data_IF_365388771163
#
_entry.id   IF_365388771163
#
_cell.length_a   1.000
_cell.length_b   1.000
_cell.length_c   1.000
_cell.angle_alpha   90.00
_cell.angle_beta   90.00
_cell.angle_gamma   90.00
#
_symmetry.space_group_name_H-M   'P 1'
#
loop_
_entity.id
_entity.type
_entity.pdbx_description
1 polymer ?
#
# COMPACT_ATOMS: atom_id res chain seq x y z
N UNK A 1 -7.21 2.47 -43.14
CA UNK A 1 -8.34 1.45 -41.72
C UNK A 1 -7.50 0.69 -41.27
N UNK A 2 -6.83 1.00 -39.83
CA UNK A 2 -6.57 0.27 -38.83
C UNK A 2 -5.91 0.65 -37.93
N UNK A 3 -6.68 1.31 -36.46
CA UNK A 3 -7.27 1.43 -34.84
C UNK A 3 -5.91 2.72 -34.78
N UNK A 4 -6.97 3.83 -34.89
CA UNK A 4 -6.51 4.67 -33.58
C UNK A 4 -6.29 4.03 -32.05
N UNK A 5 -4.83 3.42 -31.85
CA UNK A 5 -4.32 3.26 -30.62
C UNK A 5 -4.83 4.13 -29.18
N UNK A 6 -5.44 4.00 -28.34
CA UNK A 6 -5.98 4.43 -27.92
C UNK A 6 -5.14 5.46 -26.97
N UNK A 7 -5.08 6.38 -26.83
CA UNK A 7 -4.31 7.52 -26.15
C UNK A 7 -4.80 7.32 -24.44
N UNK A 8 -6.00 7.14 -24.38
CA UNK A 8 -7.17 7.20 -23.24
C UNK A 8 -5.83 6.85 -22.03
N UNK A 9 -4.73 6.41 -22.12
CA UNK A 9 -3.88 5.06 -20.97
C UNK A 9 -2.54 6.21 -21.13
N UNK A 10 -2.44 7.20 -21.56
CA UNK A 10 -1.05 8.45 -21.04
C UNK A 10 -1.58 9.73 -20.26
N UNK A 11 -2.49 9.57 -19.55
CA UNK A 11 -2.49 9.94 -18.58
C UNK A 11 -1.69 9.60 -16.89
N UNK A 12 -1.42 8.18 -16.59
CA UNK A 12 -0.33 7.63 -16.06
C UNK A 12 1.05 8.10 -16.50
N UNK A 13 2.01 8.54 -15.65
CA UNK A 13 3.13 8.78 -15.99
C UNK A 13 4.36 7.30 -15.83
N UNK A 14 4.54 7.10 -17.09
CA UNK A 14 5.71 5.77 -17.36
C UNK A 14 6.79 5.72 -16.44
N UNK A 15 6.74 6.64 -15.76
CA UNK A 15 7.65 6.92 -14.38
C UNK A 15 7.12 6.05 -13.17
N UNK A 16 7.93 4.84 -12.65
CA UNK A 16 7.55 4.42 -11.27
C UNK A 16 7.66 5.63 -10.07
N UNK A 17 8.70 6.30 -10.24
CA UNK A 17 8.84 7.70 -9.17
C UNK A 17 7.93 8.61 -9.84
N UNK A 18 7.47 9.30 -8.60
CA UNK A 18 6.67 10.42 -8.74
C UNK A 18 7.28 11.52 -8.47
N UNK A 19 7.73 11.49 -7.22
CA UNK A 19 8.97 12.55 -6.92
C UNK A 19 9.90 12.28 -6.46
N UNK A 20 10.94 13.01 -6.25
CA UNK A 20 12.03 12.71 -5.82
C UNK A 20 12.62 13.97 -4.50
N UNK A 21 12.60 13.65 -3.25
CA UNK A 21 12.74 14.96 -2.09
C UNK A 21 13.50 13.93 -1.24
N UNK A 22 14.88 14.98 -1.28
CA UNK A 22 16.30 15.07 -1.07
C UNK A 22 17.22 14.30 -1.20
N UNK A 23 16.58 13.00 -2.20
CA UNK A 23 17.31 11.93 -2.61
C UNK A 23 16.49 10.74 -2.03
N UNK A 24 15.23 10.60 -2.45
CA UNK A 24 14.49 9.54 -1.63
C UNK A 24 13.09 9.58 -2.70
N UNK A 25 13.45 8.60 -3.69
CA UNK A 25 12.27 8.62 -4.71
C UNK A 25 10.94 7.90 -3.97
N UNK A 26 10.19 8.96 -3.99
CA UNK A 26 8.55 8.68 -3.75
C UNK A 26 7.91 8.40 -4.76
N UNK A 27 7.36 6.94 -4.70
CA UNK A 27 6.38 6.09 -5.79
C UNK A 27 5.08 6.65 -6.04
N UNK A 28 4.22 6.64 -7.19
CA UNK A 28 2.62 6.61 -7.58
C UNK A 28 1.96 5.64 -6.73
N UNK A 29 2.54 4.87 -6.23
CA UNK A 29 1.94 3.63 -5.42
C UNK A 29 1.99 4.05 -3.85
N UNK A 30 2.83 4.77 -3.32
CA UNK A 30 2.51 4.95 -2.39
C UNK A 30 1.79 6.15 -1.81
N UNK A 31 1.41 7.14 -3.27
CA UNK A 31 0.83 8.90 -3.26
C UNK A 31 -0.76 8.03 -3.25
N UNK A 32 -0.91 6.71 -4.15
CA UNK A 32 -2.01 6.35 -3.87
C UNK A 32 -2.74 5.82 -2.59
N UNK A 33 -2.06 4.47 -1.81
CA UNK A 33 -1.71 4.22 -0.81
C UNK A 33 -2.13 5.83 0.18
N UNK A 34 -1.59 6.70 0.29
CA UNK A 34 -2.04 7.68 1.51
C UNK A 34 -3.52 8.57 0.69
N UNK A 35 -3.99 8.53 -0.82
CA UNK A 35 -4.96 8.98 -0.99
C UNK A 35 -5.91 7.97 -0.16
N UNK A 36 -5.66 6.69 -0.81
CA UNK A 36 -6.96 6.16 0.05
C UNK A 36 -7.16 5.82 1.59
N UNK A 37 -6.36 6.68 2.59
CA UNK A 37 -6.38 6.81 3.44
C UNK A 37 -7.13 7.85 4.28
N UNK A 38 -6.63 8.89 3.39
CA UNK A 38 -7.26 10.37 3.28
C UNK A 38 -8.55 9.79 2.84
N UNK A 39 -9.24 9.30 1.81
CA UNK A 39 -10.53 9.36 1.33
C UNK A 39 -11.17 8.37 2.55
N UNK A 40 -10.63 7.71 3.02
CA UNK A 40 -11.67 6.79 4.21
C UNK A 40 -11.83 7.65 5.14
N UNK A 41 -10.82 8.50 5.75
CA UNK A 41 -10.75 9.11 7.19
C UNK A 41 -11.81 10.46 6.45
N UNK A 42 -12.10 10.85 5.31
CA UNK A 42 -13.14 11.78 5.25
C UNK A 42 -14.37 11.30 4.88
N UNK A 43 -14.68 9.75 4.69
CA UNK A 43 -15.44 8.75 3.97
C UNK A 43 -16.66 8.76 5.47
N UNK A 44 -15.42 8.11 6.29
CA UNK A 44 -16.16 7.45 7.50
C UNK A 44 -16.96 8.51 8.66
N UNK A 45 -16.85 9.44 8.99
CA UNK A 45 -17.96 10.29 9.48
C UNK A 45 -19.19 10.13 8.54
N UNK A 46 -19.13 10.26 7.37
CA UNK A 46 -20.05 10.71 7.06
C UNK A 46 -21.29 9.28 6.61
N UNK A 47 -20.31 8.09 6.34
CA UNK A 47 -20.91 6.82 6.54
C UNK A 47 -21.39 5.85 7.60
N UNK A 48 -20.96 6.53 9.10
CA UNK A 48 -21.11 6.48 10.26
C UNK A 48 -22.68 6.95 10.29
N UNK A 49 -22.57 8.21 10.34
CA UNK A 49 -23.94 9.00 10.15
C UNK A 49 -25.29 8.23 10.07
N UNK A 50 -25.21 7.62 8.03
CA UNK A 50 -25.64 7.08 7.26
C UNK A 50 -26.29 5.85 7.63
N UNK A 51 -25.29 5.05 8.50
CA UNK A 51 -25.31 3.85 9.10
C UNK A 51 -26.35 3.77 10.42
N UNK A 52 -26.69 5.21 10.91
CA UNK A 52 -27.04 5.18 12.37
C UNK A 52 -26.15 4.81 13.53
N UNK A 53 -24.91 4.93 12.86
CA UNK A 53 -24.09 4.44 14.28
C UNK A 53 -22.97 5.79 14.66
N UNK A 54 -23.07 5.99 15.44
CA UNK A 54 -22.62 7.17 16.30
C UNK A 54 -21.43 6.70 16.98
N UNK A 55 -20.27 6.80 16.93
CA UNK A 55 -19.01 6.62 17.10
C UNK A 55 -18.60 7.99 17.44
N UNK A 56 -18.11 8.12 18.86
CA UNK A 56 -17.27 9.55 19.18
C UNK A 56 -16.00 9.60 18.00
N UNK A 57 -15.73 11.01 17.82
CA UNK A 57 -14.49 11.05 17.47
C UNK A 57 -12.79 10.22 17.06
N UNK A 58 -12.62 10.40 18.62
CA UNK A 58 -11.73 9.05 18.98
C UNK A 58 -11.83 7.67 18.63
N UNK A 59 -13.29 7.19 18.81
CA UNK A 59 -13.55 5.86 18.37
C UNK A 59 -12.94 5.37 17.21
N UNK A 60 -13.62 6.25 16.05
CA UNK A 60 -13.50 5.86 14.57
C UNK A 60 -12.50 6.35 13.89
N UNK A 61 -11.67 7.22 14.82
CA UNK A 61 -10.14 7.44 14.08
C UNK A 61 -9.08 6.42 15.09
N UNK A 62 -9.45 5.74 16.25
CA UNK A 62 -8.89 4.39 16.37
C UNK A 62 -9.04 3.37 15.64
N UNK A 63 -10.33 3.29 14.97
CA UNK A 63 -10.58 2.05 14.42
C UNK A 63 -10.01 2.14 12.75
N UNK A 64 -9.84 3.78 11.92
CA UNK A 64 -9.00 3.81 11.17
C UNK A 64 -7.36 3.34 10.84
N UNK A 65 -6.96 4.07 12.55
CA UNK A 65 -5.61 3.82 12.30
C UNK A 65 -5.30 2.33 12.72
N UNK A 66 -5.88 1.49 13.35
CA UNK A 66 -5.77 -0.10 13.19
C UNK A 66 -6.19 -0.89 12.35
N UNK A 67 -6.92 0.19 11.28
CA UNK A 67 -6.88 -0.33 9.68
C UNK A 67 -6.29 -0.47 9.06
N UNK A 68 -5.32 1.05 9.60
CA UNK A 68 -3.68 1.00 8.51
C UNK A 68 -2.74 -0.32 8.66
N UNK A 69 -2.72 -0.25 10.26
CA UNK A 69 -1.65 -1.15 10.53
C UNK A 69 -2.16 -2.25 10.11
N UNK A 70 -3.43 -2.73 9.98
CA UNK A 70 -4.09 -4.14 9.40
C UNK A 70 -3.65 -4.41 7.93
N UNK A 71 -4.01 -3.16 7.05
CA UNK A 71 -3.01 -3.06 5.87
C UNK A 71 -1.86 -3.70 5.52
N UNK A 72 -0.93 -3.21 6.16
CA UNK A 72 0.51 -3.12 6.41
C UNK A 72 0.85 -4.64 7.04
N UNK A 73 0.32 -4.90 7.73
CA UNK A 73 0.78 -6.27 8.75
C UNK A 73 0.28 -7.06 7.56
N UNK A 74 -1.05 -7.20 7.25
CA UNK A 74 -1.70 -8.43 6.37
C UNK A 74 -1.29 -8.07 5.00
N UNK A 75 -0.42 -7.30 4.10
CA UNK A 75 0.18 -6.86 3.07
C UNK A 75 1.33 -7.91 3.32
N UNK A 76 2.11 -7.77 4.47
CA UNK A 76 3.25 -9.03 4.58
C UNK A 76 2.92 -10.12 4.70
N UNK A 77 1.95 -10.53 5.73
CA UNK A 77 1.75 -11.92 5.57
C UNK A 77 0.83 -12.56 5.07
N UNK A 78 -0.07 -11.61 3.62
CA UNK A 78 -0.26 -12.13 2.95
C UNK A 78 0.99 -12.47 1.71
N UNK A 79 1.61 -11.46 1.47
CA UNK A 79 2.83 -12.11 0.83
C UNK A 79 3.72 -13.47 1.21
N UNK A 80 3.81 -13.44 2.14
CA UNK A 80 4.83 -14.78 2.32
C UNK A 80 3.73 -16.16 2.61
N UNK A 81 2.47 -15.94 2.79
CA UNK A 81 1.65 -16.91 2.71
C UNK A 81 1.25 -17.26 1.22
N UNK A 82 1.77 -16.40 0.03
CA UNK A 82 0.68 -16.97 -1.46
C UNK A 82 1.98 -16.92 -1.80
N UNK A 83 3.34 -16.23 -2.01
CA UNK A 83 4.63 -16.32 -2.39
C UNK A 83 5.56 -16.40 -1.99
N UNK A 84 5.83 -16.40 -0.83
CA UNK A 84 7.34 -17.27 -0.02
C UNK A 84 6.57 -17.78 1.04
N UNK A 85 5.79 -19.08 1.18
CA UNK A 85 5.42 -19.74 1.81
C UNK A 85 6.64 -21.09 2.42
N UNK A 86 7.85 -21.11 1.79
CA UNK A 86 9.01 -21.41 2.22
C UNK A 86 9.60 -20.96 3.56
N UNK A 87 9.27 -19.58 3.48
CA UNK A 87 10.16 -18.46 4.66
C UNK A 87 9.53 -18.63 6.16
N UNK A 88 8.09 -19.56 6.27
CA UNK A 88 7.68 -19.49 7.29
C UNK A 88 8.27 -20.65 7.69
N UNK A 89 8.62 -21.37 7.54
CA UNK A 89 9.51 -23.07 7.88
C UNK A 89 11.06 -22.89 8.53
N UNK A 90 11.51 -21.59 7.16
CA UNK A 90 12.67 -21.49 8.19
C UNK A 90 12.93 -20.70 8.86
N UNK A 91 12.68 -19.68 8.46
CA UNK A 91 12.92 -18.38 10.16
C UNK A 91 11.87 -16.91 10.05
N UNK A 92 10.31 -17.58 10.64
CA UNK A 92 9.74 -16.55 10.36
C UNK A 92 9.87 -15.22 11.10
N UNK A 93 11.11 -15.14 11.88
CA UNK A 93 11.79 -13.25 11.95
C UNK A 93 12.43 -12.56 10.45
N UNK A 94 13.01 -13.46 10.04
CA UNK A 94 13.79 -12.94 8.75
C UNK A 94 12.98 -11.95 7.86
N UNK A 95 11.55 -12.17 7.92
CA UNK A 95 10.05 -11.66 6.59
C UNK A 95 9.92 -10.46 7.48
N UNK A 96 10.01 -10.28 8.92
CA UNK A 96 9.43 -8.89 9.32
C UNK A 96 10.67 -7.91 9.17
N UNK A 97 11.60 -8.15 8.62
CA UNK A 97 12.50 -7.10 7.81
C UNK A 97 12.30 -6.37 6.88
N UNK A 98 11.37 -5.41 6.62
CA UNK A 98 10.66 -4.70 5.75
C UNK A 98 11.90 -3.74 4.88
N UNK A 99 13.05 -3.84 5.62
CA UNK A 99 14.03 -2.78 4.79
C UNK A 99 15.30 -4.40 4.46
N UNK A 100 15.12 -5.42 4.55
CA UNK A 100 15.99 -6.08 3.45
C UNK A 100 15.70 -6.14 1.79
N UNK A 101 16.59 -5.42 1.33
CA UNK A 101 16.25 -5.75 0.17
C UNK A 101 16.76 -7.04 -0.66
N UNK A 102 16.53 -7.78 -0.98
CA UNK A 102 16.80 -9.05 -1.90
C UNK A 102 17.92 -9.02 -2.63
N UNK A 103 19.33 -9.67 -2.38
CA UNK A 103 20.52 -9.43 -2.60
C UNK A 103 20.37 -9.21 -4.43
N UNK A 104 20.55 -7.68 -5.26
CA UNK A 104 20.71 -7.54 -6.54
C UNK A 104 21.33 -9.03 -7.22
N UNK A 105 20.44 -9.55 -7.96
CA UNK A 105 21.16 -10.80 -9.26
C UNK A 105 22.08 -10.49 -9.58
N UNK A 106 22.87 -9.12 -9.85
CA UNK A 106 24.05 -8.90 -10.42
C UNK A 106 25.56 -9.24 -9.14
N UNK A 107 24.85 -9.72 -7.99
CA UNK A 107 25.88 -10.28 -6.88
C UNK A 107 26.20 -11.24 -6.43
N UNK A 108 25.54 -12.02 -7.09
CA UNK A 108 25.54 -13.51 -7.48
C UNK A 108 26.61 -14.21 -9.02
N UNK A 109 26.95 -13.23 -8.94
CA UNK A 109 28.41 -13.44 -10.64
C UNK A 109 29.65 -13.20 -10.35
#
# INVERSE_FOLDING_TARGET
MIAKSYDMFSLFPSRRVALEVFGFPIHWYGIMYLLAFLLAYFLLPRLQRQRGVSLLRDDWATVLSWGVIGVLVGGRLGYVLFYAPELLLRDPLEDLKVWRRLPSPASRA
#
